data_IF_699309482878
#
_entry.id   IF_699309482878
#
_cell.length_a   1.000
_cell.length_b   1.000
_cell.length_c   1.000
_cell.angle_alpha   90.00
_cell.angle_beta   90.00
_cell.angle_gamma   90.00
#
_symmetry.space_group_name_H-M   'P 1'
#
loop_
_entity.id
_entity.type
_entity.pdbx_description
1 polymer ?
#
# COMPACT_ATOMS: atom_id res chain seq x y z
N UNK A 1 -31.78 -30.29 -3.04
CA UNK A 1 -31.09 -28.91 -2.89
C UNK A 1 -29.62 -29.63 -3.40
N UNK A 2 -29.53 -28.53 -4.32
CA UNK A 2 -27.93 -28.50 -5.09
C UNK A 2 -26.68 -27.41 -4.53
N UNK A 3 -25.78 -27.33 -3.72
CA UNK A 3 -25.06 -25.77 -3.40
C UNK A 3 -23.43 -26.31 -4.40
N UNK A 4 -22.87 -25.52 -5.11
CA UNK A 4 -21.67 -25.64 -5.74
C UNK A 4 -20.71 -25.14 -4.57
N UNK A 5 -20.28 -25.82 -3.28
CA UNK A 5 -19.30 -25.19 -2.71
C UNK A 5 -18.20 -24.60 -3.64
N UNK A 6 -17.85 -25.55 -4.71
CA UNK A 6 -16.58 -24.98 -5.66
C UNK A 6 -16.93 -23.58 -6.18
N UNK A 7 -17.97 -22.66 -5.89
CA UNK A 7 -18.06 -21.60 -6.62
C UNK A 7 -17.86 -20.29 -6.05
N UNK A 8 -16.98 -19.66 -6.85
CA UNK A 8 -16.06 -18.43 -6.22
C UNK A 8 -17.02 -17.40 -5.57
N UNK A 9 -18.29 -17.17 -6.11
CA UNK A 9 -19.58 -16.59 -5.34
C UNK A 9 -20.39 -17.38 -3.83
N UNK A 10 -19.95 -18.82 -3.67
CA UNK A 10 -20.30 -19.20 -2.62
C UNK A 10 -19.32 -18.76 -1.25
N UNK A 11 -20.34 -18.37 -0.58
CA UNK A 11 -20.06 -17.29 0.91
C UNK A 11 -19.21 -18.67 2.16
N UNK A 12 -20.01 -19.85 1.67
CA UNK A 12 -20.04 -20.44 2.99
C UNK A 12 -20.99 -20.50 3.87
N UNK A 13 -21.44 -19.77 4.80
CA UNK A 13 -22.24 -19.90 5.71
C UNK A 13 -23.30 -19.08 5.56
N UNK A 14 -23.76 -18.48 4.74
CA UNK A 14 -25.06 -17.44 4.34
C UNK A 14 -25.45 -17.64 2.55
N UNK A 15 -26.49 -17.19 2.31
CA UNK A 15 -26.73 -16.93 1.09
C UNK A 15 -25.83 -16.63 0.12
N UNK A 16 -25.73 -16.96 -1.04
CA UNK A 16 -24.88 -16.50 -2.14
C UNK A 16 -26.00 -14.97 -2.82
N UNK A 17 -25.53 -13.88 -2.61
CA UNK A 17 -26.04 -12.85 -3.51
C UNK A 17 -26.68 -13.17 -4.46
N UNK A 18 -26.03 -13.66 -5.68
CA UNK A 18 -26.36 -14.20 -6.83
C UNK A 18 -27.87 -14.89 -6.09
N UNK A 19 -27.88 -15.93 -5.59
CA UNK A 19 -29.61 -16.55 -5.51
C UNK A 19 -30.27 -15.88 -5.06
N UNK A 20 -29.47 -14.43 -3.95
CA UNK A 20 -30.76 -13.98 -3.26
C UNK A 20 -31.09 -12.75 -4.29
N UNK A 21 -30.82 -12.16 -4.83
CA UNK A 21 -30.87 -11.52 -6.08
C UNK A 21 -31.88 -12.07 -7.51
N UNK A 22 -31.69 -13.13 -7.38
CA UNK A 22 -32.14 -14.09 -8.88
C UNK A 22 -33.24 -14.88 -8.17
N UNK A 23 -33.50 -14.68 -6.85
CA UNK A 23 -34.62 -15.71 -5.87
C UNK A 23 -34.38 -16.93 -7.03
N UNK A 24 -33.22 -17.58 -6.82
CA UNK A 24 -32.57 -18.73 -7.02
C UNK A 24 -33.19 -19.67 -5.81
N UNK A 25 -33.63 -20.94 -5.87
CA UNK A 25 -33.68 -22.30 -5.11
C UNK A 25 -32.26 -22.65 -4.24
N UNK A 26 -31.48 -23.11 -5.22
CA UNK A 26 -30.08 -23.59 -5.13
C UNK A 26 -29.79 -23.43 -6.48
N UNK A 27 -28.36 -24.09 -6.49
CA UNK A 27 -27.45 -23.91 -7.49
C UNK A 27 -27.01 -24.87 -8.34
N UNK A 28 -28.56 -25.42 -8.83
CA UNK A 28 -29.25 -26.33 -10.21
C UNK A 28 -29.42 -25.84 -10.72
N UNK A 29 -28.54 -25.33 -12.32
CA UNK A 29 -28.70 -24.61 -13.34
C UNK A 29 -28.06 -23.38 -13.33
N UNK A 30 -27.81 -22.83 -12.10
CA UNK A 30 -27.34 -21.44 -12.31
C UNK A 30 -26.27 -20.83 -12.86
N UNK A 31 -27.18 -19.89 -13.48
CA UNK A 31 -25.81 -19.36 -14.65
C UNK A 31 -24.84 -18.63 -14.56
N UNK A 32 -24.24 -18.50 -13.41
CA UNK A 32 -23.33 -17.47 -12.89
C UNK A 32 -22.25 -18.73 -12.20
N UNK A 33 -22.92 -19.56 -11.96
CA UNK A 33 -21.73 -20.67 -11.87
C UNK A 33 -20.37 -20.78 -12.09
N UNK A 34 -19.71 -20.20 -11.46
CA UNK A 34 -17.73 -19.84 -11.69
C UNK A 34 -16.98 -20.98 -10.73
N UNK A 35 -16.83 -22.08 -11.45
CA UNK A 35 -16.11 -23.08 -10.48
C UNK A 35 -14.64 -22.40 -9.86
N UNK A 36 -14.06 -22.65 -9.25
CA UNK A 36 -12.43 -22.24 -8.95
C UNK A 36 -11.86 -23.48 -9.25
N UNK A 37 -10.92 -23.34 -9.43
CA UNK A 37 -9.61 -24.91 -9.73
C UNK A 37 -8.73 -25.05 -8.60
N UNK A 38 -8.21 -23.88 -7.97
CA UNK A 38 -7.17 -23.32 -6.85
C UNK A 38 -7.96 -22.47 -6.14
N UNK A 39 -7.42 -22.75 -4.69
CA UNK A 39 -7.30 -21.69 -3.64
C UNK A 39 -6.06 -21.15 -3.19
N UNK A 40 -5.81 -20.17 -3.16
CA UNK A 40 -4.43 -19.57 -2.94
C UNK A 40 -4.99 -18.72 -1.14
N UNK A 41 -3.93 -18.80 -0.37
CA UNK A 41 -4.03 -18.26 0.31
C UNK A 41 -2.74 -16.90 0.76
N UNK A 42 -2.81 -15.49 0.31
CA UNK A 42 -1.71 -14.48 0.93
C UNK A 42 -1.92 -14.06 2.35
N UNK A 43 -1.24 -14.10 3.11
CA UNK A 43 -1.09 -13.46 4.27
C UNK A 43 0.25 -12.24 4.25
N UNK A 44 -0.90 -11.15 4.35
CA UNK A 44 0.15 -9.85 4.80
C UNK A 44 -0.02 -9.29 5.73
N UNK A 45 0.22 -8.37 6.85
CA UNK A 45 -0.68 -8.23 8.10
C UNK A 45 0.72 -6.97 8.40
N UNK A 46 1.75 -6.57 7.71
CA UNK A 46 2.30 -5.67 7.74
C UNK A 46 1.80 -4.12 7.37
N UNK A 47 2.59 -3.32 7.04
CA UNK A 47 2.53 -1.77 7.05
C UNK A 47 1.69 -1.64 5.85
N UNK A 48 0.39 -0.73 5.89
CA UNK A 48 -0.65 -0.17 4.74
C UNK A 48 -0.15 -0.06 3.24
N UNK A 49 1.29 0.72 3.54
CA UNK A 49 2.14 0.70 2.37
C UNK A 49 2.35 -0.68 1.55
N UNK A 50 2.93 -1.46 2.52
CA UNK A 50 3.90 -3.22 2.05
C UNK A 50 2.24 -3.40 1.64
N UNK A 51 1.18 -3.96 1.80
CA UNK A 51 0.06 -4.49 1.80
C UNK A 51 -0.10 -3.84 0.26
N UNK A 52 -0.44 -2.75 0.28
CA UNK A 52 -1.23 -2.00 -1.01
C UNK A 52 0.47 -2.68 -2.20
N UNK A 53 1.39 -2.24 -2.25
CA UNK A 53 2.63 -2.34 -3.13
C UNK A 53 3.03 -3.84 -3.11
N UNK A 54 2.03 -5.17 -2.43
CA UNK A 54 2.13 -6.13 -2.41
C UNK A 54 0.91 -6.69 -3.69
N UNK A 55 0.19 -5.54 -3.92
CA UNK A 55 -1.16 -6.06 -4.75
C UNK A 55 -0.42 -6.46 -6.55
N UNK A 56 0.79 -6.05 -6.99
CA UNK A 56 1.00 -6.79 -8.27
C UNK A 56 1.04 -7.91 -8.33
N UNK A 57 1.28 -8.95 -7.22
CA UNK A 57 1.45 -10.73 -7.45
C UNK A 57 -0.02 -10.71 -7.91
N UNK A 58 -1.21 -10.55 -7.85
CA UNK A 58 -2.28 -11.15 -7.92
C UNK A 58 -2.36 -11.26 -9.17
N UNK A 59 -2.60 -10.33 -10.45
CA UNK A 59 -2.45 -10.43 -11.92
C UNK A 59 -1.27 -11.99 -11.86
N UNK A 60 -0.15 -11.82 -11.71
CA UNK A 60 0.88 -13.13 -11.77
C UNK A 60 0.28 -14.24 -11.48
N UNK A 61 -0.40 -14.13 -10.16
CA UNK A 61 -0.89 -15.44 -9.66
C UNK A 61 -2.05 -16.24 -10.58
N UNK A 62 -2.67 -15.21 -11.66
CA UNK A 62 -3.63 -16.12 -12.46
C UNK A 62 -3.20 -16.15 -13.79
N UNK A 63 -2.03 -15.87 -13.98
CA UNK A 63 -1.05 -15.66 -15.16
C UNK A 63 -0.11 -17.32 -15.09
N UNK A 64 0.03 -17.50 -13.92
CA UNK A 64 0.64 -18.41 -13.30
C UNK A 64 -0.15 -19.94 -12.76
N UNK A 65 -1.74 -19.84 -12.06
CA UNK A 65 -2.22 -21.16 -11.66
C UNK A 65 -3.79 -20.88 -12.36
N UNK A 66 -3.92 -19.80 -13.74
CA UNK A 66 -4.93 -19.89 -14.51
C UNK A 66 -5.78 -18.87 -13.65
N UNK A 67 -7.05 -18.67 -14.48
CA UNK A 67 -8.19 -17.07 -14.49
C UNK A 67 -9.35 -18.38 -13.30
N UNK A 68 -9.43 -18.77 -13.17
CA UNK A 68 -10.47 -19.59 -12.27
C UNK A 68 -9.79 -19.99 -10.91
N UNK A 69 -8.81 -19.10 -10.55
CA UNK A 69 -8.10 -19.64 -9.04
C UNK A 69 -9.35 -18.84 -8.11
N UNK A 70 -9.47 -19.13 -6.73
CA UNK A 70 -9.78 -18.29 -6.02
C UNK A 70 -9.14 -17.67 -4.54
N UNK A 71 -8.41 -16.60 -4.47
CA UNK A 71 -7.37 -15.58 -3.85
C UNK A 71 -7.95 -14.97 -2.67
N UNK A 72 -7.58 -15.83 -1.19
CA UNK A 72 -7.86 -15.68 -0.19
C UNK A 72 -6.80 -14.30 0.41
N UNK A 73 -7.14 -13.67 1.06
CA UNK A 73 -6.46 -12.27 1.66
C UNK A 73 -6.59 -12.21 3.20
N UNK A 74 -5.66 -12.77 4.12
CA UNK A 74 -5.58 -12.46 5.79
C UNK A 74 -5.18 -10.94 5.52
N UNK A 75 -6.04 -9.75 6.29
CA UNK A 75 -4.97 -8.31 6.17
C UNK A 75 -5.35 -7.79 7.68
N UNK A 76 -4.70 -7.11 8.63
CA UNK A 76 -5.05 -5.90 9.27
C UNK A 76 -6.23 -5.06 9.01
N UNK A 77 -7.48 -4.59 10.17
CA UNK A 77 -8.58 -3.95 9.96
C UNK A 77 -8.21 -2.92 9.02
N UNK A 78 -7.05 -1.84 9.21
CA UNK A 78 -6.74 -0.72 9.01
C UNK A 78 -6.11 -0.72 7.20
N UNK A 79 -5.81 -1.99 6.86
CA UNK A 79 -5.51 -2.04 5.42
C UNK A 79 -6.84 -2.63 4.56
N UNK A 80 -7.91 -3.35 4.88
CA UNK A 80 -9.13 -3.87 4.67
C UNK A 80 -9.51 -2.68 3.19
N UNK A 81 -9.68 -0.92 3.46
CA UNK A 81 -9.89 -0.47 2.42
C UNK A 81 -9.03 -0.13 1.30
N UNK A 82 -7.63 -0.79 1.46
CA UNK A 82 -6.77 -0.60 -0.04
C UNK A 82 -7.16 -1.60 -0.60
N UNK A 83 -7.74 -3.13 -0.37
CA UNK A 83 -8.18 -3.98 -1.35
C UNK A 83 -9.20 -3.92 -1.71
N UNK A 84 -10.41 -3.68 -0.92
CA UNK A 84 -11.61 -3.44 -1.41
C UNK A 84 -11.79 -3.02 -3.13
N UNK A 85 -12.79 -3.61 -3.51
CA UNK A 85 -12.97 -3.58 -4.83
C UNK A 85 -11.99 -4.01 -5.52
N UNK A 86 -11.06 -5.08 -5.45
CA UNK A 86 -9.79 -5.16 -5.89
C UNK A 86 -9.81 -6.94 -6.70
N UNK A 87 -10.21 -6.20 -8.34
CA UNK A 87 -10.98 -7.50 -8.80
C UNK A 87 -10.48 -8.80 -8.97
N UNK A 88 -9.09 -8.84 -8.72
CA UNK A 88 -8.65 -10.46 -8.50
C UNK A 88 -8.39 -11.11 -7.21
N UNK A 89 -9.09 -10.47 -6.34
CA UNK A 89 -9.17 -11.19 -4.69
C UNK A 89 -10.65 -11.71 -4.51
N UNK A 90 -11.03 -12.50 -4.16
CA UNK A 90 -12.38 -13.26 -4.50
C UNK A 90 -12.93 -13.23 -2.61
N UNK A 91 -11.85 -13.03 -1.69
CA UNK A 91 -12.68 -13.12 -0.33
C UNK A 91 -11.24 -12.50 0.05
N UNK A 92 -11.45 -11.39 1.39
CA UNK A 92 -10.53 -10.23 1.99
C UNK A 92 -10.90 -11.24 3.72
N UNK A 93 -10.39 -11.66 4.36
CA UNK A 93 -10.27 -12.19 5.65
C UNK A 93 -9.53 -10.93 6.84
N UNK A 94 -10.21 -10.23 7.51
CA UNK A 94 -9.34 -9.43 8.84
C UNK A 94 -8.75 -10.29 9.62
N UNK A 95 -7.82 -9.67 9.72
CA UNK A 95 -6.87 -10.43 11.21
C UNK A 95 -7.74 -10.14 12.36
N UNK A 96 -8.31 -11.27 12.69
CA UNK A 96 -9.08 -11.76 14.30
C UNK A 96 -8.73 -13.11 14.61
N UNK A 97 -9.26 -13.81 15.62
CA UNK A 97 -9.73 -14.75 16.62
C UNK A 97 -9.92 -15.84 15.35
N UNK A 98 -11.11 -15.40 14.93
CA UNK A 98 -12.23 -15.95 14.20
C UNK A 98 -11.56 -16.57 13.23
N UNK A 99 -10.99 -15.72 11.91
CA UNK A 99 -10.63 -15.52 10.99
C UNK A 99 -9.26 -16.68 11.12
N UNK A 100 -8.44 -16.60 12.16
CA UNK A 100 -7.56 -17.27 12.47
C UNK A 100 -7.88 -18.87 12.46
N UNK A 101 -8.53 -19.14 13.28
CA UNK A 101 -9.45 -20.39 13.58
C UNK A 101 -10.01 -20.99 12.11
N UNK A 102 -10.67 -20.37 11.59
CA UNK A 102 -11.34 -20.77 10.38
C UNK A 102 -10.42 -21.17 9.55
N UNK A 103 -9.21 -20.53 9.55
CA UNK A 103 -7.88 -20.80 8.11
C UNK A 103 -7.13 -21.96 8.61
N UNK A 104 -7.24 -22.46 10.26
CA UNK A 104 -6.71 -23.92 10.39
C UNK A 104 -7.50 -24.83 9.93
N UNK A 105 -8.70 -24.63 9.41
CA UNK A 105 -9.91 -25.85 9.49
C UNK A 105 -10.11 -25.30 7.65
N UNK A 106 -9.62 -24.16 7.01
CA UNK A 106 -9.70 -24.34 5.78
C UNK A 106 -8.12 -25.07 4.87
N UNK A 107 -8.91 -25.84 3.72
CA UNK A 107 -7.68 -25.92 2.49
C UNK A 107 -7.58 -25.42 1.51
N UNK A 108 -5.73 -25.30 1.30
CA UNK A 108 -5.90 -24.36 0.27
C UNK A 108 -4.70 -25.47 -0.79
N UNK A 109 -4.41 -24.76 -1.80
CA UNK A 109 -3.51 -25.37 -2.71
C UNK A 109 -1.84 -25.14 -2.58
N UNK A 110 -2.27 -23.53 -2.46
CA UNK A 110 -0.99 -23.02 -2.25
C UNK A 110 -1.20 -21.63 -0.84
N UNK A 111 -0.47 -21.40 -0.26
CA UNK A 111 0.12 -20.60 1.14
C UNK A 111 1.12 -19.23 0.67
N UNK A 112 0.69 -18.52 0.43
CA UNK A 112 2.66 -17.69 0.49
C UNK A 112 1.78 -16.65 1.78
N UNK A 113 2.96 -16.82 2.70
CA UNK A 113 3.31 -15.65 3.67
C UNK A 113 4.30 -14.55 3.06
N UNK A 114 3.97 -13.48 3.38
CA UNK A 114 4.68 -12.24 2.81
C UNK A 114 5.18 -11.44 4.18
N UNK A 115 5.09 -11.62 5.60
CA UNK A 115 5.56 -11.55 6.33
C UNK A 115 6.05 -12.30 7.83
N UNK A 116 7.33 -11.43 8.12
CA UNK A 116 7.44 -12.21 8.99
C UNK A 116 7.55 -11.78 10.71
N UNK A 117 6.57 -10.93 10.61
CA UNK A 117 5.96 -11.17 12.11
C UNK A 117 5.53 -12.15 12.51
N UNK A 118 5.16 -12.46 14.08
CA UNK A 118 5.08 -13.76 14.46
C UNK A 118 3.66 -13.91 14.48
N UNK A 119 2.55 -13.47 14.44
CA UNK A 119 1.16 -13.89 14.19
C UNK A 119 1.42 -14.38 12.72
N UNK A 120 1.59 -13.36 11.78
CA UNK A 120 2.01 -13.98 10.29
C UNK A 120 2.18 -15.51 10.34
N UNK A 121 4.14 -15.60 11.00
CA UNK A 121 4.14 -16.87 10.73
C UNK A 121 3.50 -17.66 11.60
N UNK A 122 3.33 -17.88 13.08
CA UNK A 122 2.78 -18.82 13.29
C UNK A 122 0.99 -19.20 13.05
N UNK A 123 0.43 -17.94 12.17
CA UNK A 123 -0.92 -18.55 11.39
C UNK A 123 -0.29 -19.49 10.03
N UNK A 124 1.10 -19.23 9.25
CA UNK A 124 1.55 -20.28 8.25
C UNK A 124 1.69 -21.17 8.44
N UNK A 125 1.94 -21.46 10.03
CA UNK A 125 2.39 -23.41 10.32
C UNK A 125 0.97 -23.69 10.42
N UNK A 126 0.25 -23.02 10.83
CA UNK A 126 -1.14 -23.80 11.28
C UNK A 126 -2.14 -23.70 9.96
N UNK A 127 -1.58 -23.13 8.96
CA UNK A 127 -3.11 -23.63 7.70
C UNK A 127 -1.92 -24.52 7.07
N UNK A 128 -3.82 -25.40 6.93
CA UNK A 128 -3.38 -26.67 5.69
C UNK A 128 -3.05 -26.30 4.13
N UNK A 129 -2.36 -26.30 3.69
CA UNK A 129 -1.85 -25.85 2.30
C UNK A 129 -0.59 -26.78 1.62
N UNK A 130 -0.99 -27.78 0.09
CA UNK A 130 -0.36 -28.42 -0.51
C UNK A 130 1.45 -27.69 -0.55
N UNK A 131 1.26 -26.47 -1.23
CA UNK A 131 2.54 -25.63 -1.17
C UNK A 131 2.71 -24.38 -0.59
N UNK A 132 3.42 -24.18 0.35
CA UNK A 132 4.01 -23.36 0.88
C UNK A 132 4.94 -22.11 0.65
N UNK A 133 5.32 -20.85 0.56
CA UNK A 133 5.85 -19.89 0.08
C UNK A 133 6.10 -18.95 1.33
N UNK A 134 6.97 -18.19 1.16
CA UNK A 134 7.43 -17.05 2.55
C UNK A 134 8.25 -17.88 3.78
N UNK A 135 7.39 -17.09 4.62
CA UNK A 135 7.63 -17.42 6.23
C UNK A 135 6.70 -18.23 6.96
N UNK A 136 7.72 -18.73 7.84
CA UNK A 136 7.26 -19.66 9.16
C UNK A 136 7.72 -19.30 10.60
N UNK A 137 7.09 -19.64 11.53
CA UNK A 137 7.34 -19.79 12.88
C UNK A 137 8.48 -21.13 13.28
N UNK A 138 9.78 -21.27 13.80
CA UNK A 138 10.31 -22.12 13.81
C UNK A 138 10.59 -22.47 15.27
N UNK A 139 10.18 -23.71 15.77
CA UNK A 139 9.93 -23.94 17.20
C UNK A 139 11.32 -23.41 18.36
N UNK A 140 12.88 -23.10 17.39
CA UNK A 140 13.64 -21.90 18.40
C UNK A 140 13.52 -20.62 18.68
N UNK A 141 11.66 -20.56 18.35
CA UNK A 141 11.27 -19.23 18.37
C UNK A 141 11.61 -18.17 17.42
N UNK A 142 11.87 -18.15 16.34
CA UNK A 142 12.46 -17.32 15.12
C UNK A 142 11.48 -17.08 13.93
N UNK A 143 11.09 -16.67 13.27
CA UNK A 143 10.37 -16.51 11.89
C UNK A 143 11.75 -17.39 10.97
N UNK A 144 11.67 -18.09 10.00
CA UNK A 144 12.11 -19.00 8.75
C UNK A 144 11.62 -18.83 7.56
N UNK A 145 11.77 -19.17 6.78
CA UNK A 145 11.11 -19.48 4.99
C UNK A 145 11.62 -21.08 5.09
N UNK A 146 10.36 -21.23 4.26
CA UNK A 146 9.98 -22.32 3.54
C UNK A 146 10.50 -22.66 2.25
N UNK A 147 10.75 -21.33 1.79
CA UNK A 147 11.69 -21.77 0.16
C UNK A 147 12.97 -20.70 0.40
N UNK A 148 13.55 -21.53 -0.46
CA UNK A 148 15.52 -20.08 -0.39
C UNK A 148 15.16 -19.27 -0.66
N UNK A 149 13.89 -18.87 -1.84
CA UNK A 149 13.72 -17.41 -2.34
C UNK A 149 13.50 -16.37 -1.67
N UNK A 150 12.75 -17.38 -0.47
CA UNK A 150 12.68 -15.81 0.71
C UNK A 150 13.24 -15.72 1.20
N UNK A 151 14.80 -16.52 1.66
CA UNK A 151 16.06 -16.32 2.73
C UNK A 151 16.46 -14.77 2.16
N UNK A 152 16.77 -13.96 1.15
CA UNK A 152 17.26 -13.24 1.27
C UNK A 152 16.66 -11.73 1.64
N UNK A 153 14.98 -11.97 1.37
CA UNK A 153 14.55 -10.96 2.42
C UNK A 153 14.73 -10.51 3.64
N UNK A 154 14.73 -12.06 4.73
CA UNK A 154 14.75 -12.65 5.94
C UNK A 154 16.19 -11.83 6.16
N UNK A 155 17.05 -12.04 5.46
CA UNK A 155 18.86 -11.90 5.84
C UNK A 155 18.96 -10.63 6.19
N UNK A 156 17.81 -9.40 5.20
CA UNK A 156 18.11 -7.85 5.11
C UNK A 156 17.29 -8.08 5.98
N UNK A 157 16.31 -7.99 6.63
CA UNK A 157 15.94 -7.53 8.28
C UNK A 157 16.96 -7.63 9.39
N UNK A 158 17.64 -8.51 9.15
CA UNK A 158 18.54 -9.04 10.72
C UNK A 158 19.97 -8.65 10.27
N UNK A 159 20.31 -8.23 8.86
CA UNK A 159 21.41 -7.52 8.93
C UNK A 159 21.10 -6.26 8.25
N UNK A 160 22.06 -4.96 8.30
CA UNK A 160 22.25 -3.43 7.95
C UNK A 160 23.21 -3.79 6.84
N UNK A 161 24.48 -5.12 6.71
CA UNK A 161 24.91 -5.20 5.46
C UNK A 161 23.83 -5.23 4.68
N UNK A 162 23.28 -6.57 4.85
CA UNK A 162 22.48 -6.92 3.58
C UNK A 162 21.77 -5.91 3.21
N UNK A 163 20.59 -4.98 3.85
CA UNK A 163 20.14 -4.26 3.46
C UNK A 163 20.43 -3.09 2.94
N UNK A 164 21.67 -2.61 3.48
CA UNK A 164 22.24 -1.29 2.56
C UNK A 164 22.58 -1.79 1.43
N UNK A 165 23.34 -3.29 0.83
CA UNK A 165 23.74 -3.40 -0.02
C UNK A 165 22.78 -4.25 -1.34
N UNK A 166 21.21 -4.13 -1.13
CA UNK A 166 19.99 -4.72 -1.27
C UNK A 166 19.95 -3.69 -2.66
N UNK A 167 19.46 -3.71 -3.77
CA UNK A 167 19.74 -2.66 -5.28
C UNK A 167 18.29 -3.73 -5.96
N UNK A 168 17.12 -4.94 -4.74
CA UNK A 168 16.08 -5.18 -5.63
C UNK A 168 14.51 -4.02 -4.78
N UNK A 169 13.96 -3.96 -5.89
CA UNK A 169 12.14 -3.50 -5.28
C UNK A 169 11.74 -4.18 -4.64
N UNK A 170 10.92 -3.29 -3.16
CA UNK A 170 10.11 -4.49 -2.78
C UNK A 170 9.42 -5.36 -3.30
N UNK A 171 8.87 -5.16 -4.23
CA UNK A 171 7.92 -6.09 -5.33
C UNK A 171 9.06 -7.41 -5.96
N UNK A 172 9.99 -6.59 -6.60
CA UNK A 172 11.09 -7.77 -6.96
C UNK A 172 11.17 -8.54 -5.98
N UNK A 173 11.33 -8.25 -4.65
CA UNK A 173 11.17 -9.07 -3.39
C UNK A 173 10.69 -10.36 -3.38
N UNK A 174 9.24 -9.39 -3.16
CA UNK A 174 7.78 -10.35 -3.15
C UNK A 174 7.93 -11.41 -4.10
N UNK A 175 7.69 -11.07 -5.79
CA UNK A 175 7.45 -11.84 -6.65
C UNK A 175 8.93 -13.22 -6.44
N UNK A 176 10.20 -12.74 -6.08
CA UNK A 176 10.97 -13.75 -5.91
C UNK A 176 10.15 -15.43 -4.67
N UNK A 177 9.78 -14.18 -3.64
CA UNK A 177 9.53 -15.24 -2.91
C UNK A 177 8.24 -16.02 -2.51
N UNK A 178 7.46 -15.73 -4.09
CA UNK A 178 6.11 -16.15 -4.79
C UNK A 178 6.71 -17.28 -5.88
N UNK A 179 8.10 -17.09 -5.63
CA UNK A 179 8.48 -17.82 -7.12
C UNK A 179 7.66 -17.59 -8.30
N UNK A 180 7.44 -16.21 -8.47
CA UNK A 180 6.66 -15.53 -9.87
C UNK A 180 8.23 -14.64 -10.61
N UNK A 181 7.93 -15.18 -12.11
CA UNK A 181 8.85 -13.40 -12.88
C UNK A 181 8.14 -11.93 -12.47
N UNK A 182 9.35 -11.28 -12.35
CA UNK A 182 8.46 -10.03 -11.84
C UNK A 182 8.61 -9.40 -14.00
N UNK A 183 7.58 -8.64 -13.96
CA UNK A 183 7.14 -7.81 -15.34
C UNK A 183 7.04 -6.68 -15.29
N UNK A 184 7.32 -6.14 -13.72
CA UNK A 184 6.76 -4.58 -13.32
C UNK A 184 4.97 -4.27 -13.46
N UNK A 185 5.02 -5.30 -12.57
CA UNK A 185 3.11 -5.15 -12.61
C UNK A 185 2.31 -3.56 -11.40
N UNK A 186 2.04 -3.57 -12.34
CA UNK A 186 1.27 -2.05 -11.82
C UNK A 186 0.58 -2.49 -10.23
N UNK A 187 1.04 -1.75 -9.44
CA UNK A 187 0.13 -1.54 -8.08
C UNK A 187 -1.69 -1.36 -8.03
N UNK A 188 -2.32 -2.16 -7.55
CA UNK A 188 -3.94 -2.02 -8.08
C UNK A 188 -4.23 -1.61 -6.75
N UNK A 189 -5.41 -0.43 -7.06
CA UNK A 189 -5.77 0.41 -6.06
C UNK A 189 -7.32 0.86 -6.82
N UNK A 190 -8.56 0.20 -6.55
CA UNK A 190 -9.94 0.38 -7.27
C UNK A 190 -10.91 1.23 -5.75
N UNK A 191 -10.62 0.87 -4.50
CA UNK A 191 -11.62 1.65 -3.70
C UNK A 191 -11.38 3.17 -3.79
N UNK A 192 -12.59 4.05 -4.69
CA UNK A 192 -12.19 5.21 -4.62
C UNK A 192 -13.56 5.73 -4.14
N UNK A 193 -13.71 7.14 -3.47
CA UNK A 193 -14.51 7.47 -3.21
C UNK A 193 -14.91 8.69 -4.23
N UNK A 194 -15.78 8.78 -5.09
CA UNK A 194 -16.24 9.45 -6.02
C UNK A 194 -16.77 10.52 -5.67
N UNK A 195 -17.65 10.56 -4.57
CA UNK A 195 -18.70 11.36 -4.54
C UNK A 195 -18.01 12.49 -3.32
N UNK A 196 -17.33 11.91 -2.74
CA UNK A 196 -16.29 12.63 -1.58
C UNK A 196 -15.40 13.72 -2.41
N UNK A 197 -14.61 12.84 -3.29
CA UNK A 197 -13.91 14.06 -4.52
C UNK A 197 -14.42 14.96 -5.06
N UNK A 198 -15.80 14.98 -5.53
CA UNK A 198 -16.49 15.93 -6.29
C UNK A 198 -17.21 17.23 -4.78
N UNK A 199 -17.29 16.88 -3.75
CA UNK A 199 -17.79 17.53 -2.48
C UNK A 199 -16.63 18.41 -2.01
N UNK A 200 -15.04 17.39 -1.84
CA UNK A 200 -13.91 18.08 -1.85
C UNK A 200 -13.55 19.08 -2.99
N UNK A 201 -14.09 18.96 -4.13
CA UNK A 201 -13.68 20.22 -5.37
C UNK A 201 -14.87 21.23 -4.86
N UNK A 202 -16.33 20.92 -4.63
CA UNK A 202 -16.99 22.22 -4.79
C UNK A 202 -16.68 22.81 -3.41
N UNK A 203 -16.30 22.40 -2.23
CA UNK A 203 -16.36 23.02 -0.74
C UNK A 203 -14.59 23.71 -0.64
N UNK A 204 -14.05 23.45 -1.65
CA UNK A 204 -12.99 24.65 -2.16
C UNK A 204 -12.45 25.28 -2.83
N UNK A 205 -13.91 25.25 -4.08
CA UNK A 205 -13.95 26.65 -5.42
C UNK A 205 -12.56 25.54 -5.92
N UNK A 206 -12.18 24.60 -6.20
CA UNK A 206 -11.47 24.06 -7.29
C UNK A 206 -12.28 23.27 -8.61
N UNK A 207 -11.90 23.43 -9.77
CA UNK A 207 -12.35 22.37 -10.98
C UNK A 207 -11.50 21.09 -11.01
N UNK A 208 -11.69 20.26 -11.94
CA UNK A 208 -11.22 19.21 -12.56
C UNK A 208 -10.00 18.98 -13.25
N UNK A 209 -9.97 20.86 -13.80
CA UNK A 209 -8.94 21.41 -14.86
C UNK A 209 -7.79 21.91 -13.86
N UNK A 210 -7.87 22.28 -12.65
CA UNK A 210 -6.95 22.67 -12.20
C UNK A 210 -5.71 22.14 -11.59
N UNK A 211 -4.55 22.57 -11.94
CA UNK A 211 -2.86 21.89 -11.23
C UNK A 211 -2.85 22.05 -9.96
N UNK A 212 -3.34 21.04 -9.58
CA UNK A 212 -3.00 20.47 -7.90
C UNK A 212 -2.10 20.12 -7.33
N UNK A 213 -0.96 20.85 -6.79
CA UNK A 213 0.29 20.13 -6.12
C UNK A 213 0.03 19.32 -4.80
N UNK A 214 -0.09 18.11 -4.59
CA UNK A 214 -0.29 17.22 -3.20
C UNK A 214 1.08 17.40 -2.83
N UNK A 215 1.31 17.95 -1.22
CA UNK A 215 2.48 18.05 -0.37
C UNK A 215 1.94 17.17 0.73
N UNK A 216 2.40 16.28 0.72
CA UNK A 216 2.38 15.46 1.70
C UNK A 216 3.27 15.83 2.92
N UNK A 217 2.52 16.04 4.43
CA UNK A 217 3.39 16.80 5.27
C UNK A 217 3.92 15.96 6.37
N UNK A 218 3.41 14.12 6.33
CA UNK A 218 3.81 13.96 7.50
C UNK A 218 4.46 12.35 6.75
N UNK A 219 4.84 11.47 8.22
CA UNK A 219 5.22 10.02 7.42
C UNK A 219 5.02 9.07 8.67
N UNK A 220 3.51 8.66 8.99
CA UNK A 220 3.06 8.04 10.13
C UNK A 220 3.81 7.33 10.74
N UNK A 221 4.28 6.65 12.14
CA UNK A 221 4.71 5.32 12.91
C UNK A 221 6.48 5.60 12.82
N UNK A 222 7.02 4.75 12.38
CA UNK A 222 8.43 4.32 12.89
C UNK A 222 8.79 5.42 12.96
N UNK A 223 9.61 5.69 11.41
CA UNK A 223 10.38 6.63 10.94
C UNK A 223 9.67 8.31 10.94
N UNK A 224 10.06 8.58 11.92
CA UNK A 224 9.41 10.50 11.79
C UNK A 224 10.68 11.23 11.01
N UNK A 225 11.75 10.96 10.88
CA UNK A 225 12.59 11.34 9.73
C UNK A 225 12.15 11.51 8.27
N UNK A 226 11.15 10.59 7.41
CA UNK A 226 10.52 10.58 6.20
C UNK A 226 9.88 11.33 5.68
N UNK A 227 9.46 12.60 6.72
CA UNK A 227 8.35 13.84 6.41
C UNK A 227 9.88 15.24 6.23
N UNK A 228 9.25 15.50 5.30
CA UNK A 228 10.24 16.87 4.76
C UNK A 228 9.49 17.74 5.74
N UNK A 229 10.74 18.65 6.19
CA UNK A 229 10.46 19.98 7.10
C UNK A 229 9.50 21.01 6.82
N UNK A 230 8.77 21.39 7.58
CA UNK A 230 8.04 22.19 7.61
C UNK A 230 8.43 23.74 6.43
N UNK A 231 9.25 23.97 7.12
CA UNK A 231 10.09 25.52 6.73
C UNK A 231 10.57 25.13 5.24
N UNK A 232 10.81 23.85 4.58
CA UNK A 232 11.04 23.67 3.70
C UNK A 232 10.06 23.48 2.91
N UNK A 233 9.06 22.86 3.16
CA UNK A 233 7.39 23.14 2.43
C UNK A 233 7.04 24.34 2.53
N UNK A 234 7.30 25.48 3.22
CA UNK A 234 7.03 26.50 3.58
C UNK A 234 7.74 27.69 2.52
N UNK A 235 9.11 27.70 1.99
CA UNK A 235 9.66 28.12 0.99
C UNK A 235 9.57 27.58 -0.38
N UNK A 236 9.41 26.32 -0.41
CA UNK A 236 8.51 26.00 -1.50
C UNK A 236 7.27 26.52 -2.44
N UNK A 237 6.32 26.27 -1.39
CA UNK A 237 4.81 27.05 -1.29
C UNK A 237 5.29 28.54 -1.84
N UNK A 238 6.23 29.62 -1.75
CA UNK A 238 6.27 30.82 -1.75
C UNK A 238 6.89 30.98 -3.19
N UNK A 239 7.39 29.91 -3.59
CA UNK A 239 8.45 29.75 -4.98
C UNK A 239 7.47 28.98 -6.03
N UNK A 240 6.33 28.82 -6.03
CA UNK A 240 5.43 28.02 -6.52
C UNK A 240 3.95 29.07 -7.15
N UNK A 241 3.80 29.34 -8.04
CA UNK A 241 2.21 30.38 -8.63
C UNK A 241 1.58 30.01 -8.79
N UNK A 242 1.68 28.87 -9.67
CA UNK A 242 1.09 28.32 -11.15
C UNK A 242 0.18 26.82 -10.50
N UNK A 243 0.50 26.40 -9.20
CA UNK A 243 -0.54 25.16 -8.81
C UNK A 243 -1.91 25.77 -7.63
N UNK A 244 -2.60 25.21 -7.65
CA UNK A 244 -3.35 25.02 -6.25
C UNK A 244 -2.66 24.03 -5.46
N UNK A 245 -1.88 24.76 -4.19
CA UNK A 245 -1.89 24.25 -2.84
C UNK A 245 -2.37 22.97 -2.01
N UNK A 246 -2.32 21.51 -2.62
CA UNK A 246 -3.35 20.73 -1.52
C UNK A 246 -2.11 20.07 -0.06
N UNK A 247 -2.39 20.44 1.11
CA UNK A 247 -1.90 19.99 2.47
C UNK A 247 -2.43 18.54 2.28
N UNK A 248 -1.65 17.56 2.08
CA UNK A 248 -2.12 16.27 1.94
C UNK A 248 -1.70 15.68 4.00
N UNK A 249 -2.13 15.51 4.65
CA UNK A 249 -2.13 14.84 6.17
C UNK A 249 -2.99 13.72 6.23
N UNK A 250 -2.38 13.07 7.31
CA UNK A 250 -3.11 11.78 8.33
C UNK A 250 -3.42 11.96 9.83
N UNK A 251 -3.67 10.87 10.24
CA UNK A 251 -4.18 11.53 12.14
C UNK A 251 -2.73 12.02 12.52
N UNK A 252 -1.92 11.79 12.65
CA UNK A 252 -0.52 12.06 13.35
C UNK A 252 -0.26 13.36 13.02
N UNK A 253 -0.51 13.95 12.03
CA UNK A 253 -0.40 15.01 11.04
C UNK A 253 -1.36 16.20 12.32
N UNK A 254 -2.19 15.95 12.78
CA UNK A 254 -3.39 16.62 13.39
C UNK A 254 -2.98 17.75 14.19
N UNK A 255 -1.80 17.46 14.60
CA UNK A 255 -1.39 19.08 15.24
C UNK A 255 -0.47 19.73 14.43
N UNK A 256 0.39 19.36 13.72
CA UNK A 256 1.17 19.93 12.72
C UNK A 256 0.52 20.57 11.63
N UNK A 257 -0.61 20.21 11.20
CA UNK A 257 -1.44 21.17 10.21
C UNK A 257 -2.07 21.97 10.15
N UNK A 258 -2.46 22.57 11.37
CA UNK A 258 -3.02 23.92 12.18
C UNK A 258 -2.10 24.93 12.31
N UNK A 259 -1.06 24.53 12.76
CA UNK A 259 0.53 25.24 12.55
C UNK A 259 0.99 25.56 11.40
N UNK A 260 0.82 24.73 10.37
CA UNK A 260 1.63 25.28 8.99
C UNK A 260 0.58 25.82 8.51
N UNK A 261 -0.82 25.57 8.41
CA UNK A 261 -1.73 26.55 8.56
C UNK A 261 -1.93 27.85 9.06
N UNK A 262 -1.53 28.16 10.02
CA UNK A 262 -1.40 29.10 10.82
C UNK A 262 -0.31 30.16 9.70
N UNK A 263 0.98 29.44 9.43
CA UNK A 263 2.30 30.18 9.24
C UNK A 263 1.69 30.53 7.51
N UNK A 264 1.08 29.74 7.07
CA UNK A 264 0.89 30.40 5.40
C UNK A 264 0.06 31.50 5.82
N UNK A 265 -0.98 31.28 6.38
CA UNK A 265 -1.94 32.30 6.35
C UNK A 265 -1.02 33.35 6.95
N UNK A 266 -0.35 33.85 7.93
CA UNK A 266 0.43 34.71 8.62
C UNK A 266 1.28 35.20 7.23
N UNK A 267 2.12 34.84 6.31
CA UNK A 267 2.51 34.89 5.16
C UNK A 267 1.92 35.19 3.57
N UNK A 268 0.67 35.40 3.66
CA UNK A 268 -0.32 35.60 3.12
C UNK A 268 -0.58 34.75 1.84
N UNK A 269 0.03 33.33 1.98
CA UNK A 269 -0.29 32.06 1.12
C UNK A 269 -1.50 31.48 1.46
N UNK A 270 -2.05 30.81 0.30
CA UNK A 270 -3.23 30.26 0.07
C UNK A 270 -2.52 28.48 -0.17
N UNK A 271 -2.73 27.60 0.63
CA UNK A 271 -3.25 26.34 1.10
C UNK A 271 -4.41 25.70 1.43
N UNK A 272 -4.90 24.85 0.70
CA UNK A 272 -5.81 23.59 0.77
C UNK A 272 -5.44 22.65 1.90
N UNK A 273 -6.42 21.95 2.55
CA UNK A 273 -5.94 20.81 3.54
C UNK A 273 -6.62 20.09 3.40
N UNK A 274 -6.65 18.51 2.81
CA UNK A 274 -7.53 17.20 3.80
C UNK A 274 -8.09 17.54 5.34
N UNK A 275 -9.16 16.54 5.49
CA UNK A 275 -8.93 16.14 6.98
C UNK A 275 -8.28 15.11 7.26
N UNK A 276 -7.40 15.44 8.12
CA UNK A 276 -6.52 14.14 8.51
C UNK A 276 -7.60 12.90 9.34
N UNK A 277 -8.40 12.93 9.45
CA UNK A 277 -9.37 11.90 9.65
C UNK A 277 -9.77 11.49 8.52
N UNK A 278 -9.73 12.03 7.36
CA UNK A 278 -10.47 10.99 6.32
C UNK A 278 -9.78 8.97 6.22
N UNK A 279 -10.85 8.62 5.95
CA UNK A 279 -10.82 7.12 5.58
C UNK A 279 -9.88 6.91 4.37
N UNK A 280 -9.18 5.81 4.12
CA UNK A 280 -8.70 5.77 2.92
C UNK A 280 -9.02 5.76 1.68
N UNK A 281 -10.15 5.46 1.15
CA UNK A 281 -10.92 5.88 0.07
C UNK A 281 -10.90 7.00 0.01
N UNK A 282 -11.11 8.23 0.92
CA UNK A 282 -11.43 9.28 0.68
C UNK A 282 -10.15 10.15 0.57
N UNK A 283 -9.04 9.45 1.01
CA UNK A 283 -7.36 10.20 1.15
C UNK A 283 -7.21 9.69 -0.11
N UNK A 284 -7.55 8.61 -0.89
CA UNK A 284 -7.48 7.95 -2.20
C UNK A 284 -7.91 8.76 -3.36
N UNK A 285 -9.30 9.73 -3.05
CA UNK A 285 -10.04 10.24 -3.67
C UNK A 285 -9.03 11.25 -3.71
N UNK A 286 -8.76 12.45 -2.64
CA UNK A 286 -7.98 13.20 -2.83
C UNK A 286 -6.76 13.58 -3.61
N UNK A 287 -6.19 12.40 -3.26
CA UNK A 287 -4.74 11.96 -4.20
C UNK A 287 -4.86 12.03 -5.78
N UNK A 288 -5.88 11.25 -5.87
CA UNK A 288 -6.61 11.61 -7.22
C UNK A 288 -6.76 12.47 -7.71
N UNK A 289 -7.38 13.43 -6.95
CA UNK A 289 -6.96 15.13 -7.81
C UNK A 289 -6.37 15.95 -8.11
N UNK A 290 -4.36 15.08 -7.57
CA UNK A 290 -3.66 16.04 -7.13
C UNK A 290 -3.01 15.64 -8.87
N UNK A 291 -1.87 16.15 -9.70
CA UNK A 291 -1.49 16.15 -10.73
C UNK A 291 -0.45 16.09 -10.48
N UNK A 292 0.38 16.12 -9.50
CA UNK A 292 1.55 16.44 -9.00
C UNK A 292 1.65 15.81 -7.57
N UNK A 293 2.17 14.46 -6.70
CA UNK A 293 2.82 14.64 -5.67
C UNK A 293 3.81 14.36 -5.19
N UNK A 294 4.13 15.57 -4.00
CA UNK A 294 5.62 15.37 -3.73
C UNK A 294 5.15 14.65 -1.77
N UNK A 295 5.65 13.83 -1.49
CA UNK A 295 5.94 13.16 -0.31
C UNK A 295 7.48 12.48 0.06
N UNK A 296 7.33 11.75 1.02
CA UNK A 296 8.23 10.65 1.59
C UNK A 296 8.32 9.67 1.40
N UNK A 297 9.07 8.71 1.53
CA UNK A 297 8.54 6.98 1.60
C UNK A 297 7.00 6.57 2.76
N UNK A 298 6.25 7.00 2.41
CA UNK A 298 5.30 6.77 2.79
C UNK A 298 3.73 6.15 2.39
N UNK A 299 2.68 5.63 2.89
CA UNK A 299 1.49 5.43 2.47
C UNK A 299 0.89 6.56 1.20
N UNK A 300 1.15 7.67 1.49
CA UNK A 300 0.93 8.30 -0.41
C UNK A 300 1.32 8.29 -1.22
N UNK A 301 3.03 7.83 -1.30
CA UNK A 301 3.64 7.39 -2.28
C UNK A 301 3.45 6.57 -2.80
N UNK A 302 2.85 5.66 -2.37
CA UNK A 302 2.25 3.90 -2.96
C UNK A 302 0.91 4.11 -3.47
N UNK A 303 0.16 5.30 -2.96
CA UNK A 303 -0.86 5.81 -3.60
C UNK A 303 -1.06 6.23 -4.52
N UNK A 304 -0.43 7.06 -4.50
CA UNK A 304 -0.29 7.94 -5.85
C UNK A 304 0.43 7.62 -6.88
N UNK A 305 1.43 6.38 -6.69
CA UNK A 305 2.18 5.90 -7.80
C UNK A 305 0.92 4.66 -8.52
N UNK A 306 -0.07 3.82 -7.72
CA UNK A 306 -0.91 2.92 -7.95
C UNK A 306 -2.23 3.64 -9.06
N UNK A 307 -2.25 5.29 -8.40
CA UNK A 307 -3.36 6.35 -9.56
C UNK A 307 -2.56 6.38 -10.65
N UNK A 308 -1.14 5.88 -11.13
CA UNK A 308 -0.87 6.75 -11.92
C UNK A 308 -0.46 8.16 -11.65
N UNK A 309 0.24 8.82 -10.77
CA UNK A 309 0.15 10.32 -10.32
C UNK A 309 1.75 10.48 -11.02
N UNK A 310 2.08 11.88 -11.51
CA UNK A 310 3.52 11.91 -11.00
C UNK A 310 3.99 11.71 -9.90
N UNK A 311 4.91 11.67 -8.91
CA UNK A 311 5.60 11.63 -8.30
C UNK A 311 6.68 12.20 -7.94
N UNK A 312 7.19 13.30 -6.68
CA UNK A 312 8.30 13.35 -6.36
C UNK A 312 8.47 13.24 -4.68
N UNK A 313 9.29 11.83 -4.94
CA UNK A 313 9.16 10.55 -3.63
C UNK A 313 11.13 11.09 -2.84
N UNK A 314 10.21 11.92 -1.66
CA UNK A 314 12.13 12.22 -0.94
C UNK A 314 12.28 11.11 0.06
N UNK A 315 13.95 10.77 -0.01
CA UNK A 315 14.42 10.03 0.94
C UNK A 315 15.28 9.93 1.36
N UNK A 316 14.75 10.27 3.23
CA UNK A 316 15.99 10.93 4.27
C UNK A 316 16.63 9.63 4.35
N UNK A 317 16.11 8.70 5.33
CA UNK A 317 16.48 7.04 5.55
C UNK A 317 16.27 6.20 5.53
N UNK A 318 15.32 6.03 4.21
CA UNK A 318 15.01 5.04 3.58
C UNK A 318 15.73 4.72 2.47
N UNK A 319 15.83 3.82 2.10
CA UNK A 319 16.48 3.45 0.84
C UNK A 319 15.22 3.63 -0.41
N UNK A 320 16.26 4.22 -1.48
CA UNK A 320 15.02 4.84 -2.90
C UNK A 320 14.98 3.60 -3.59
N UNK A 321 16.09 2.79 -3.49
CA UNK A 321 16.07 1.61 -4.65
C UNK A 321 14.72 0.61 -4.32
N UNK A 322 14.55 0.70 -3.12
CA UNK A 322 13.27 -0.46 -2.66
C UNK A 322 11.59 0.23 -3.31
N UNK A 323 11.92 1.39 -3.91
CA UNK A 323 10.47 2.23 -4.57
C UNK A 323 10.40 1.69 -5.46
N UNK A 324 9.66 0.78 -6.30
CA UNK A 324 9.80 0.70 -7.88
C UNK A 324 9.18 1.94 -8.45
N UNK A 325 9.72 2.78 -9.50
CA UNK A 325 9.47 4.03 -9.78
C UNK A 325 8.19 3.77 -11.08
N UNK A 326 7.68 2.57 -11.62
CA UNK A 326 6.98 2.72 -12.74
C UNK A 326 7.31 3.94 -14.01
N UNK A 327 8.35 4.63 -13.71
CA UNK A 327 8.11 5.91 -14.93
C UNK A 327 7.52 7.02 -14.00
N UNK A 328 6.70 6.85 -13.26
CA UNK A 328 5.83 7.96 -12.42
C UNK A 328 6.29 8.74 -11.14
N UNK A 329 7.36 8.00 -10.71
CA UNK A 329 8.38 8.40 -9.37
C UNK A 329 9.75 9.05 -9.71
N UNK A 330 9.92 10.59 -9.36
CA UNK A 330 11.30 10.87 -9.18
C UNK A 330 11.48 10.89 -8.08
N UNK A 331 13.03 10.13 -7.70
CA UNK A 331 13.77 10.10 -6.19
C UNK A 331 14.62 10.81 -6.02
N UNK A 332 14.18 11.45 -5.16
CA UNK A 332 15.29 12.91 -4.51
C UNK A 332 16.02 12.01 -3.00
N UNK A 333 17.43 12.14 -2.87
CA UNK A 333 17.50 11.28 -1.76
C UNK A 333 18.61 12.52 -0.86
N UNK A 334 18.66 12.42 0.37
CA UNK A 334 19.35 13.32 0.98
C UNK A 334 20.89 13.00 0.99
N UNK A 335 21.63 13.79 0.51
CA UNK A 335 23.29 14.15 0.96
C UNK A 335 23.62 12.78 2.43
N UNK A 336 23.04 12.86 3.67
CA UNK A 336 22.70 12.15 4.80
C UNK A 336 22.31 11.09 4.96
N UNK A 337 21.42 10.50 3.48
CA UNK A 337 21.15 8.74 3.91
C UNK A 337 22.15 7.79 4.37
N UNK A 338 23.12 7.95 3.79
CA UNK A 338 23.95 6.85 4.56
C UNK A 338 24.34 7.05 5.80
N UNK A 339 24.62 7.93 6.39
CA UNK A 339 24.67 8.51 7.71
C UNK A 339 23.61 7.83 8.59
N UNK A 340 22.19 8.44 8.60
CA UNK A 340 20.94 8.22 9.00
C UNK A 340 20.63 6.95 8.53
N UNK A 341 20.76 6.10 7.99
CA UNK A 341 20.17 4.84 7.45
C UNK A 341 19.57 3.96 8.68
N UNK A 342 18.05 3.71 7.92
CA UNK A 342 16.76 3.20 9.10
C UNK A 342 16.92 3.70 10.66
N UNK A 343 17.40 5.17 10.93
CA UNK A 343 17.40 5.48 11.97
C UNK A 343 15.92 5.92 12.70
N UNK A 344 15.51 5.42 13.95
CA UNK A 344 13.94 5.93 13.71
C UNK A 344 13.88 7.09 14.97
N UNK A 345 15.24 7.90 15.23
CA UNK A 345 15.17 8.83 15.76
C UNK A 345 14.80 10.64 14.91
N UNK A 346 14.25 11.89 15.06
CA UNK A 346 14.13 12.65 14.61
C UNK A 346 15.21 13.06 14.17
N UNK A 347 15.84 14.14 13.12
CA UNK A 347 17.23 14.62 12.70
C UNK A 347 16.60 15.73 11.78
N UNK A 348 16.64 17.03 12.41
CA UNK A 348 16.33 18.31 12.28
C UNK A 348 17.24 18.59 10.83
N UNK A 349 18.68 18.29 10.68
CA UNK A 349 19.55 18.31 9.91
C UNK A 349 19.36 17.74 8.64
N UNK A 350 18.91 15.78 8.40
CA UNK A 350 18.67 15.04 7.72
C UNK A 350 17.02 15.84 6.92
N UNK A 351 16.39 16.12 7.90
CA UNK A 351 14.46 16.95 7.04
C UNK A 351 15.07 18.04 6.56
N UNK A 352 15.80 18.84 6.61
CA UNK A 352 16.18 19.97 6.06
C UNK A 352 17.04 19.77 4.76
N UNK A 353 17.86 18.22 4.59
CA UNK A 353 18.83 18.72 3.94
C UNK A 353 19.03 18.43 2.41
N UNK A 354 17.38 18.04 1.90
CA UNK A 354 17.08 18.07 0.51
C UNK A 354 16.70 19.55 0.01
N UNK A 355 17.16 19.94 -0.67
CA UNK A 355 16.94 21.64 -1.01
C UNK A 355 15.80 21.65 -1.76
N UNK A 356 15.06 23.13 -1.74
CA UNK A 356 13.77 23.49 -2.56
C UNK A 356 14.24 23.50 -4.16
N UNK A 357 15.20 23.49 -4.53
CA UNK A 357 15.29 23.61 -5.91
C UNK A 357 15.87 22.49 -6.67
N UNK A 358 16.28 21.33 -5.76
CA UNK A 358 16.08 20.11 -6.25
C UNK A 358 14.51 19.77 -6.56
N UNK A 359 13.94 19.91 -5.40
CA UNK A 359 12.46 19.79 -5.84
C UNK A 359 12.14 20.62 -7.00
N UNK A 360 12.21 21.74 -7.29
CA UNK A 360 11.65 22.40 -8.15
C UNK A 360 12.27 21.92 -9.80
N UNK A 361 13.13 21.42 -9.85
CA UNK A 361 13.98 20.73 -11.12
C UNK A 361 13.05 19.86 -11.13
N UNK A 362 12.65 19.08 -10.64
CA UNK A 362 12.18 17.71 -10.78
C UNK A 362 10.66 18.15 -11.08
N UNK A 363 9.68 19.07 -10.96
CA UNK A 363 8.60 20.07 -11.18
C UNK A 363 8.65 20.42 -12.56
N UNK A 364 9.65 21.23 -12.49
CA UNK A 364 9.67 21.58 -14.19
C UNK A 364 10.50 20.91 -15.12
N UNK A 365 10.93 20.09 -15.31
CA UNK A 365 11.67 18.95 -16.23
C UNK A 365 10.26 18.37 -17.11
N UNK A 366 8.78 18.80 -17.07
CA UNK A 366 7.74 18.19 -17.71
C UNK A 366 7.32 19.19 -18.58
#
# INVERSE_FOLDING_TARGET
MKFNRDCKSFPGDYACEIMTSENLKDCEGCKFYEPYSKKILIIKLGAMGDVLRTTPLLPAFKKKYGSNIHITWLVKEESLPLLQKNPYIDNILVFNPENVLRLKHEKFNVLINLDIETAATLISNEVNAEKKFGYYFHEDSHPTFYNKAAEFYLDRVFSNYVNRNNRKTYQEMMFQIAELPYEKEPIILNNIDHEYAEAFLQKNNLKKEDKILGINIGSAGRWISKAWHPDKIMELIKKFKNYKILLLAGPEEKELLPKLVSKLKSENLKGITNNPDNTIPEFVSIINLCSTVITGDSLALHISTALKKKTIALFFCTPPWEVEDYNLVKKISSPLLEEYFYSDQYHEDLVKSISVEQVLKEIQND
#
